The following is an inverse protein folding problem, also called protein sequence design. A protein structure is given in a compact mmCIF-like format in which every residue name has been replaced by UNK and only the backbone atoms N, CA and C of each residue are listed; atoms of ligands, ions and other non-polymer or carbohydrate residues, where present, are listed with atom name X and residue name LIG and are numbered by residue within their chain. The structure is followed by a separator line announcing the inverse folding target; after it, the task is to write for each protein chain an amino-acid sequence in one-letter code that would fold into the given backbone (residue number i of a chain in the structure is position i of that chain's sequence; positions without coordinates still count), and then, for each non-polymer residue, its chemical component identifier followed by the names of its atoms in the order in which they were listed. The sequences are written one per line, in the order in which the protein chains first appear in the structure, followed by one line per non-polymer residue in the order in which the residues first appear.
data_IF_256860170894
#
_entry.id   IF_256860170894
#
_cell.length_a   1.000
_cell.length_b   1.000
_cell.length_c   1.000
_cell.angle_alpha   90.00
_cell.angle_beta   90.00
_cell.angle_gamma   90.00
#
_symmetry.space_group_name_H-M   'P 1'
#
loop_
_entity.id
_entity.type
_entity.pdbx_description
1 polymer ?
#
# COMPACT_ATOMS: atom_id res chain seq x y z
N UNK A 1 8.35 -29.93 0.18
CA UNK A 1 9.23 -30.00 1.15
C UNK A 1 9.70 -28.31 0.29
N UNK A 2 10.32 -28.34 -0.60
CA UNK A 2 10.97 -27.04 -1.03
C UNK A 2 10.02 -25.99 -0.99
N UNK A 3 8.55 -25.75 -1.01
CA UNK A 3 7.84 -24.62 -1.03
C UNK A 3 8.17 -24.18 0.28
N UNK A 4 8.00 -24.86 1.61
CA UNK A 4 8.28 -24.04 3.28
C UNK A 4 9.03 -23.60 3.29
N UNK A 5 9.99 -23.88 2.76
CA UNK A 5 11.56 -23.42 3.27
C UNK A 5 11.90 -21.82 2.50
N UNK A 6 10.79 -21.73 0.98
CA UNK A 6 11.90 -20.48 0.64
C UNK A 6 10.13 -19.88 0.91
N UNK A 7 8.82 -20.00 1.62
CA UNK A 7 7.90 -18.89 1.91
C UNK A 7 9.01 -18.90 3.75
N UNK A 8 9.43 -19.71 4.45
CA UNK A 8 10.07 -19.01 5.48
C UNK A 8 11.04 -18.29 5.28
N UNK A 9 11.97 -17.97 4.64
CA UNK A 9 13.38 -17.74 4.33
C UNK A 9 12.75 -16.37 3.94
N UNK A 10 11.62 -16.21 2.88
CA UNK A 10 10.94 -14.87 2.42
C UNK A 10 10.33 -13.96 3.41
N UNK A 11 9.24 -14.60 3.69
CA UNK A 11 8.93 -14.54 5.54
C UNK A 11 9.93 -13.50 6.34
N UNK A 12 11.09 -14.01 6.51
CA UNK A 12 12.43 -13.76 7.39
C UNK A 12 12.81 -12.25 7.04
N UNK A 13 12.93 -12.30 5.68
CA UNK A 13 13.56 -11.36 4.98
C UNK A 13 12.61 -9.99 4.77
N UNK A 14 11.37 -10.09 4.96
CA UNK A 14 10.16 -9.16 5.09
C UNK A 14 10.37 -8.80 6.46
N UNK A 15 10.19 -9.60 7.28
CA UNK A 15 10.77 -9.02 8.62
C UNK A 15 12.18 -8.28 8.81
N UNK A 16 12.79 -8.71 8.42
CA UNK A 16 14.15 -7.97 8.36
C UNK A 16 14.10 -6.24 7.38
N UNK A 17 13.33 -6.73 6.65
CA UNK A 17 13.05 -5.18 5.96
C UNK A 17 12.10 -4.38 6.81
N UNK A 18 11.21 -4.49 7.58
CA UNK A 18 10.11 -4.03 8.36
C UNK A 18 10.98 -3.81 9.75
N UNK A 19 11.67 -4.61 10.14
CA UNK A 19 12.60 -4.02 11.38
C UNK A 19 13.59 -2.51 10.81
N UNK A 20 13.85 -2.45 9.79
CA UNK A 20 14.70 -1.44 9.04
C UNK A 20 13.93 0.03 9.05
N UNK A 21 12.64 -0.56 8.82
CA UNK A 21 11.73 0.86 8.95
C UNK A 21 11.11 1.31 10.53
N UNK A 22 10.07 2.59 10.41
CA UNK A 22 9.47 2.85 11.78
C UNK A 22 8.38 2.16 12.38
N UNK A 23 8.18 0.79 11.60
CA UNK A 23 6.62 -0.20 12.07
C UNK A 23 7.37 -0.56 13.25
N UNK A 24 6.15 -0.75 14.62
CA UNK A 24 5.86 -0.93 15.72
C UNK A 24 6.27 -3.01 15.57
N UNK A 25 7.56 -2.90 16.16
CA UNK A 25 7.74 -4.80 16.52
C UNK A 25 6.33 -5.98 16.47
N UNK A 26 5.70 -5.55 17.32
CA UNK A 26 4.27 -6.35 17.36
C UNK A 26 3.76 -6.28 15.86
N UNK A 27 3.80 -5.78 15.02
CA UNK A 27 3.02 -5.54 13.73
C UNK A 27 4.01 -6.52 12.44
N UNK A 28 5.42 -6.08 12.69
CA UNK A 28 6.28 -6.68 11.61
C UNK A 28 5.92 -8.32 11.25
N UNK A 29 5.76 -8.89 12.19
CA UNK A 29 5.95 -10.91 11.53
C UNK A 29 4.29 -10.80 11.18
N UNK A 30 3.37 -10.38 11.68
CA UNK A 30 1.75 -10.71 10.95
C UNK A 30 1.79 -9.70 9.73
N UNK A 31 2.45 -8.23 9.28
CA UNK A 31 2.14 -7.91 8.27
C UNK A 31 2.89 -8.28 7.20
N UNK A 32 4.58 -9.05 7.67
CA UNK A 32 5.12 -9.73 6.87
C UNK A 32 4.41 -11.17 5.99
N UNK A 33 3.56 -11.54 6.58
CA UNK A 33 2.45 -12.88 6.55
C UNK A 33 1.70 -12.59 5.64
N UNK A 34 1.16 -11.30 6.08
CA UNK A 34 0.04 -10.44 5.07
C UNK A 34 0.60 -10.01 3.76
N UNK A 35 1.53 -9.68 3.64
CA UNK A 35 2.28 -8.96 2.66
C UNK A 35 2.71 -10.06 1.40
N UNK A 36 3.44 -11.38 2.24
CA UNK A 36 3.94 -12.43 1.65
C UNK A 36 3.39 -13.04 0.29
N UNK A 37 2.51 -12.84 0.28
CA UNK A 37 1.80 -13.59 -1.62
C UNK A 37 1.79 -12.50 -2.58
N UNK A 38 2.08 -11.07 -2.02
CA UNK A 38 2.12 -10.14 -3.11
C UNK A 38 4.06 -10.46 -3.58
N UNK A 39 4.42 -11.23 -3.12
CA UNK A 39 5.71 -11.63 -4.05
C UNK A 39 5.60 -12.56 -4.33
N UNK A 40 4.85 -13.71 -4.04
CA UNK A 40 4.64 -15.09 -5.03
C UNK A 40 4.59 -14.49 -6.37
N UNK A 41 5.57 -14.50 -7.12
CA UNK A 41 5.65 -14.74 -8.58
C UNK A 41 5.78 -15.91 -9.70
N UNK A 42 4.29 -16.50 -10.19
CA UNK A 42 4.25 -17.69 -11.12
C UNK A 42 5.60 -17.90 -12.01
N UNK A 43 6.62 -18.82 -11.30
CA UNK A 43 7.80 -19.26 -12.28
C UNK A 43 7.39 -19.65 -13.55
N UNK A 44 7.87 -18.22 -14.40
CA UNK A 44 7.00 -19.06 -16.34
C UNK A 44 8.44 -19.36 -17.09
N UNK A 45 9.31 -20.05 -15.81
CA UNK A 45 10.68 -20.72 -16.57
C UNK A 45 10.48 -22.48 -16.75
N UNK A 46 9.29 -22.66 -16.41
CA UNK A 46 9.00 -24.48 -17.06
C UNK A 46 8.70 -24.65 -18.57
N UNK A 47 9.68 -24.51 -19.16
CA UNK A 47 9.75 -25.40 -20.58
C UNK A 47 9.26 -26.71 -20.22
N UNK A 48 7.77 -26.83 -19.78
CA UNK A 48 7.37 -28.51 -19.91
C UNK A 48 6.43 -28.68 -18.56
N UNK A 49 5.46 -29.50 -19.31
CA UNK A 49 4.00 -29.95 -18.83
C UNK A 49 3.64 -29.12 -17.34
N UNK A 50 2.85 -28.10 -18.00
CA UNK A 50 2.04 -27.30 -17.10
C UNK A 50 1.96 -26.77 -15.53
N UNK A 51 3.22 -27.15 -14.51
CA UNK A 51 3.11 -27.28 -13.73
C UNK A 51 3.44 -25.52 -13.33
N UNK A 52 2.79 -24.84 -12.96
CA UNK A 52 3.54 -23.39 -12.35
C UNK A 52 3.56 -23.58 -10.85
N UNK A 53 4.72 -23.35 -10.63
CA UNK A 53 5.57 -23.36 -9.52
C UNK A 53 5.67 -22.16 -8.81
N UNK A 54 5.51 -21.76 -7.58
CA UNK A 54 5.47 -20.54 -7.15
C UNK A 54 6.92 -19.55 -6.25
N UNK A 55 7.57 -18.57 -6.57
CA UNK A 55 8.76 -18.35 -6.07
C UNK A 55 8.58 -17.55 -5.66
N UNK A 56 8.55 -17.31 -4.47
CA UNK A 56 8.98 -15.51 -3.71
C UNK A 56 10.21 -15.00 -4.39
N UNK A 57 9.98 -13.75 -4.92
CA UNK A 57 10.86 -12.53 -5.25
C UNK A 57 10.68 -11.89 -4.63
N UNK A 58 11.27 -11.05 -3.75
CA UNK A 58 11.57 -9.39 -2.96
C UNK A 58 12.83 -8.68 -3.83
N UNK A 59 12.65 -7.93 -4.39
CA UNK A 59 13.34 -6.88 -5.43
C UNK A 59 13.91 -5.70 -5.00
N UNK A 60 14.63 -4.62 -4.78
CA UNK A 60 15.42 -3.75 -4.04
C UNK A 60 14.07 -2.76 -4.31
N UNK A 61 13.39 -2.89 -5.60
CA UNK A 61 12.31 -1.52 -5.46
C UNK A 61 11.21 -1.53 -4.61
N UNK A 62 11.29 -3.20 -4.23
CA UNK A 62 9.62 -3.41 -3.09
C UNK A 62 10.13 -3.71 -1.83
N UNK A 63 11.86 -3.21 -1.35
CA UNK A 63 12.07 -2.80 0.16
C UNK A 63 12.05 -0.97 0.02
N UNK A 64 12.08 -0.26 -1.27
CA UNK A 64 11.93 0.80 -1.32
C UNK A 64 10.25 0.83 -0.92
N UNK A 65 9.30 0.58 -1.62
CA UNK A 65 7.98 0.70 -0.88
C UNK A 65 8.14 0.16 -0.29
N UNK A 66 8.46 -0.52 1.30
CA UNK A 66 8.50 -0.75 2.23
C UNK A 66 8.70 0.58 3.23
N UNK A 67 9.57 1.08 2.99
CA UNK A 67 10.22 2.44 3.84
C UNK A 67 9.27 3.77 3.44
N UNK A 68 8.63 3.43 2.41
CA UNK A 68 7.46 4.71 1.89
C UNK A 68 5.92 4.36 2.52
N UNK A 69 5.93 2.78 2.69
CA UNK A 69 4.75 2.58 3.30
C UNK A 69 4.61 2.58 4.83
N UNK A 70 5.30 2.48 5.76
CA UNK A 70 6.42 2.40 7.39
C UNK A 70 4.88 3.64 7.71
N UNK A 71 5.44 4.91 7.25
CA UNK A 71 4.52 5.94 7.48
C UNK A 71 3.33 5.96 7.71
N UNK A 72 2.24 5.64 6.57
CA UNK A 72 1.00 4.83 6.43
C UNK A 72 0.45 3.94 7.48
N UNK A 73 1.89 3.09 7.58
CA UNK A 73 1.32 1.84 8.48
C UNK A 73 1.56 2.41 10.46
N UNK A 74 2.10 3.41 10.25
CA UNK A 74 2.25 3.63 11.82
C UNK A 74 1.04 4.43 11.86
N UNK A 75 0.84 5.70 10.82
CA UNK A 75 -0.35 6.37 10.90
C UNK A 75 -1.98 5.38 11.21
N UNK A 76 -2.14 4.25 10.90
CA UNK A 76 -2.89 3.74 10.53
C UNK A 76 -3.29 2.73 12.00
N UNK A 77 -1.76 2.38 12.12
CA UNK A 77 -1.76 2.01 13.52
C UNK A 77 -2.16 2.32 14.47
N UNK A 78 -1.31 3.57 14.77
CA UNK A 78 -2.27 4.74 15.90
C UNK A 78 -3.45 5.24 16.20
N UNK A 79 -3.93 5.13 14.78
CA UNK A 79 -5.74 5.68 14.78
C UNK A 79 -6.06 4.20 15.06
N UNK A 80 -5.81 3.08 15.18
CA UNK A 80 -6.72 1.59 15.50
C UNK A 80 -6.62 1.92 17.31
N UNK A 81 -5.48 1.97 17.70
CA UNK A 81 -5.32 1.94 19.09
C UNK A 81 -5.85 2.93 19.88
N UNK A 82 -6.32 4.37 19.20
CA UNK A 82 -6.99 5.43 19.61
C UNK A 82 -8.77 5.30 19.53
N UNK A 83 -9.05 4.43 18.64
CA UNK A 83 -10.74 4.60 18.18
C UNK A 83 -11.49 3.00 18.78
N UNK A 84 -11.08 2.07 19.43
CA UNK A 84 -11.34 0.97 20.09
C UNK A 84 -10.76 -0.61 19.71
N UNK A 85 -10.89 -1.30 21.36
CA UNK A 85 -10.40 -2.33 20.38
C UNK A 85 -11.38 -3.29 19.51
N UNK A 86 -12.26 -3.00 18.97
CA UNK A 86 -13.49 -3.95 18.48
C UNK A 86 -12.70 -4.24 16.71
N UNK A 87 -11.56 -2.84 16.55
CA UNK A 87 -10.63 -3.31 14.79
C UNK A 87 -10.00 -4.59 15.29
N UNK A 88 -10.29 -5.82 14.95
CA UNK A 88 -9.84 -6.72 14.97
C UNK A 88 -7.95 -6.20 14.33
N UNK A 89 -7.04 -6.68 14.78
CA UNK A 89 -5.82 -6.35 14.18
C UNK A 89 -5.72 -6.92 12.76
N UNK A 90 -6.13 -8.07 12.22
CA UNK A 90 -6.44 -8.59 11.29
C UNK A 90 -7.12 -7.39 9.89
N UNK A 91 -8.05 -7.06 10.22
CA UNK A 91 -8.82 -5.86 9.53
C UNK A 91 -7.69 -4.35 9.05
N UNK A 92 -6.89 -4.32 10.13
CA UNK A 92 -5.97 -3.19 9.84
C UNK A 92 -4.78 -3.94 8.94
N UNK A 93 -4.56 -4.92 8.85
CA UNK A 93 -3.08 -5.44 8.59
C UNK A 93 -3.88 -5.79 6.80
N UNK A 94 -5.31 -6.56 6.62
CA UNK A 94 -5.35 -6.67 5.62
C UNK A 94 -5.82 -5.43 4.52
N UNK A 95 -5.83 -3.71 5.10
CA UNK A 95 -6.37 -2.76 4.84
C UNK A 95 -4.72 -2.13 4.06
N UNK A 96 -4.12 -2.58 5.12
CA UNK A 96 -2.17 -1.70 4.76
C UNK A 96 -1.98 -3.15 3.48
N UNK A 97 -2.27 -4.38 3.26
CA UNK A 97 -1.62 -5.67 2.14
C UNK A 97 -2.39 -4.95 1.26
N UNK A 98 -3.67 -4.31 1.05
CA UNK A 98 -4.29 -4.18 0.08
C UNK A 98 -3.80 -2.63 -0.45
N UNK A 99 -3.44 -2.04 0.06
CA UNK A 99 -2.87 -0.56 -0.23
C UNK A 99 -1.13 -0.50 -0.61
N UNK A 100 -0.78 -1.71 0.18
CA UNK A 100 0.66 -2.20 -0.76
C UNK A 100 0.55 -3.14 -1.74
N UNK A 101 -0.40 -3.67 -2.18
CA UNK A 101 -1.18 -4.57 -3.42
C UNK A 101 -1.15 -3.61 -4.67
N UNK A 102 -1.75 -2.13 -4.37
CA UNK A 102 -2.45 -1.47 -4.90
C UNK A 102 -1.00 -0.60 -5.56
N UNK A 103 -0.16 -0.33 -4.52
CA UNK A 103 0.92 0.53 -5.11
C UNK A 103 2.00 -0.23 -6.08
N UNK A 104 2.05 -1.72 -5.62
CA UNK A 104 3.23 -2.47 -6.38
C UNK A 104 2.41 -2.73 -7.83
N UNK A 105 1.02 -2.92 -7.77
CA UNK A 105 0.46 -3.22 -9.26
C UNK A 105 0.61 -1.54 -10.35
N UNK A 106 0.44 -0.39 -9.66
CA UNK A 106 0.64 0.70 -10.28
C UNK A 106 2.10 1.10 -10.74
N UNK A 107 3.31 0.39 -9.67
CA UNK A 107 4.58 0.01 -9.93
C UNK A 107 5.26 -0.03 -10.74
N UNK A 108 4.42 -1.22 -11.03
CA UNK A 108 4.74 -2.62 -12.17
C UNK A 108 4.36 -1.92 -13.63
N UNK A 109 3.10 -1.28 -13.30
CA UNK A 109 2.94 -0.38 -14.78
C UNK A 109 3.30 0.45 -15.04
N UNK A 110 4.10 0.61 -14.52
CA UNK A 110 5.69 1.97 -14.32
C UNK A 110 5.23 3.46 -14.27
N UNK A 111 3.79 3.31 -13.07
CA UNK A 111 3.40 4.39 -12.64
C UNK A 111 4.57 4.88 -11.34
N UNK A 112 4.70 6.33 -11.42
CA UNK A 112 5.42 7.17 -10.16
C UNK A 112 4.52 7.41 -9.45
N UNK A 113 4.41 7.54 -8.34
CA UNK A 113 3.99 7.67 -6.94
C UNK A 113 4.55 8.77 -5.88
N UNK A 114 4.40 9.97 -6.04
CA UNK A 114 4.94 10.57 -4.48
C UNK A 114 4.65 10.24 -3.57
N UNK A 115 5.37 10.97 -2.24
CA UNK A 115 5.07 10.08 -0.85
C UNK A 115 3.76 11.28 -0.47
N UNK A 116 3.52 12.13 -1.29
CA UNK A 116 2.45 13.00 -0.83
C UNK A 116 0.67 12.16 -1.80
N UNK A 117 0.89 11.78 -2.76
CA UNK A 117 -0.20 11.22 -3.66
C UNK A 117 -0.08 9.89 -2.56
N UNK A 118 0.65 8.69 -2.17
CA UNK A 118 0.79 8.03 -1.11
C UNK A 118 -0.30 7.97 0.24
N UNK A 119 -0.18 9.35 0.56
CA UNK A 119 -0.88 9.84 1.86
C UNK A 119 -1.81 10.08 1.66
N UNK A 120 -2.53 10.66 0.31
CA UNK A 120 -3.63 10.65 -0.32
C UNK A 120 -4.99 10.07 -0.28
N UNK A 121 -3.79 8.70 -1.35
CA UNK A 121 -4.45 7.23 -1.37
C UNK A 121 -5.31 7.00 -0.10
N UNK A 122 -4.17 6.61 0.67
CA UNK A 122 -4.05 5.80 1.91
C UNK A 122 -5.36 6.33 2.97
N UNK A 123 -5.45 7.64 3.00
CA UNK A 123 -6.30 8.33 3.56
C UNK A 123 -7.57 8.51 3.19
N UNK A 124 -7.93 8.56 1.74
CA UNK A 124 -9.12 7.60 1.17
C UNK A 124 -9.52 6.55 1.19
N UNK A 125 -8.98 5.69 1.26
CA UNK A 125 -8.87 4.06 1.70
C UNK A 125 -9.62 3.72 2.70
N UNK A 126 -8.68 4.18 3.57
CA UNK A 126 -8.73 4.63 5.52
C UNK A 126 -10.45 5.18 5.59
N UNK A 127 -11.19 5.83 4.75
CA UNK A 127 -12.52 6.66 5.46
C UNK A 127 -13.76 5.36 4.58
N UNK A 128 -14.74 4.92 5.92
CA UNK A 128 -15.85 4.27 5.74
C UNK A 128 -16.77 4.46 4.33
N UNK A 129 -16.17 5.93 4.06
CA UNK A 129 -17.05 7.02 3.19
C UNK A 129 -16.56 7.89 2.46
N UNK A 130 -16.43 8.17 0.99
CA UNK A 130 -15.54 8.97 0.47
C UNK A 130 -15.67 10.28 0.99
N UNK A 131 -14.09 10.95 1.20
CA UNK A 131 -13.96 11.99 2.06
C UNK A 131 -14.42 13.53 1.17
N UNK A 132 -14.62 14.36 1.62
CA UNK A 132 -14.23 15.83 0.75
C UNK A 132 -12.91 15.81 0.89
N UNK A 133 -12.70 16.95 -0.23
CA UNK A 133 -11.41 17.69 0.46
C UNK A 133 -10.68 18.30 1.39
N UNK A 134 -11.65 18.95 2.52
CA UNK A 134 -11.83 19.47 3.78
C UNK A 134 -11.50 18.21 4.95
N UNK A 135 -12.37 17.63 5.16
CA UNK A 135 -12.08 15.95 5.77
C UNK A 135 -10.62 15.71 5.53
N UNK A 136 -10.83 15.47 3.98
CA UNK A 136 -9.07 15.02 3.82
C UNK A 136 -8.06 15.43 4.04
N UNK A 137 -7.78 17.02 4.16
CA UNK A 137 -6.84 17.92 5.02
C UNK A 137 -6.61 17.65 5.93
N UNK A 138 -7.91 17.87 7.19
CA UNK A 138 -7.44 18.00 8.40
C UNK A 138 -7.30 16.33 8.73
N UNK A 139 -7.23 15.75 8.14
CA UNK A 139 -6.61 13.82 8.51
C UNK A 139 -5.07 13.79 8.20
N UNK A 140 -4.84 14.66 6.85
CA UNK A 140 -3.44 14.85 6.28
C UNK A 140 -2.38 15.94 6.48
N UNK A 141 -3.03 16.88 7.03
CA UNK A 141 -1.95 17.81 7.72
C UNK A 141 -1.18 17.88 8.80
N UNK A 142 -1.24 16.99 9.62
CA UNK A 142 0.00 16.46 10.81
C UNK A 142 0.41 15.56 10.26
N UNK A 143 0.44 15.26 9.19
CA UNK A 143 1.06 13.66 8.43
C UNK A 143 1.76 13.64 7.09
N UNK A 144 2.12 15.56 6.68
CA UNK A 144 3.12 15.47 5.69
C UNK A 144 2.09 16.91 4.63
N UNK A 145 1.00 16.93 4.70
CA UNK A 145 0.52 17.49 3.90
C UNK A 145 0.23 18.84 4.65
N UNK A 146 1.16 19.99 4.74
CA UNK A 146 1.14 20.68 5.42
C UNK A 146 -0.47 21.79 5.09
N UNK A 147 -0.34 21.86 3.18
CA UNK A 147 -1.59 23.05 3.02
C UNK A 147 -2.74 22.29 1.94
N UNK A 148 -3.61 23.19 2.03
CA UNK A 148 -4.41 23.14 1.05
C UNK A 148 -4.02 22.89 -0.41
N UNK A 149 -3.02 23.78 -1.00
CA UNK A 149 -2.49 23.50 -2.08
C UNK A 149 -1.51 22.45 -2.79
N UNK A 150 -1.20 22.02 -1.72
CA UNK A 150 -0.25 20.47 -1.61
C UNK A 150 -1.22 19.59 -1.97
N UNK A 151 -2.50 19.53 -1.14
CA UNK A 151 -3.00 18.36 -1.23
C UNK A 151 -3.99 18.32 -2.17
N UNK A 152 -4.82 19.87 -3.32
CA UNK A 152 -5.19 19.89 -4.32
C UNK A 152 -4.28 19.62 -5.87
N UNK A 153 -2.79 20.04 -5.28
CA UNK A 153 -1.78 19.45 -6.40
C UNK A 153 -1.40 17.59 -6.25
N UNK A 154 -1.55 17.45 -5.30
CA UNK A 154 -1.79 15.58 -5.06
C UNK A 154 -2.72 15.19 -6.05
N UNK A 155 -4.22 15.76 -5.50
CA UNK A 155 -5.22 15.08 -6.02
C UNK A 155 -5.90 15.48 -7.47
N UNK A 156 -5.03 16.43 -8.13
CA UNK A 156 -4.92 16.53 -9.42
C UNK A 156 -4.21 15.38 -10.11
N UNK A 157 -2.69 15.46 -9.68
CA UNK A 157 -1.81 14.50 -10.20
C UNK A 157 -2.12 12.94 -10.37
N UNK A 158 -3.28 12.61 -9.37
CA UNK A 158 -3.80 11.47 -8.74
C UNK A 158 -4.84 11.37 -9.89
N UNK A 159 -5.37 12.07 -10.61
CA UNK A 159 -6.28 12.27 -11.64
C UNK A 159 -5.72 11.97 -13.35
N UNK A 160 -4.64 11.96 -13.30
CA UNK A 160 -3.49 11.71 -14.48
C UNK A 160 -2.82 11.28 -14.28
N UNK A 161 -2.95 9.69 -13.89
CA UNK A 161 -1.42 9.03 -13.09
C UNK A 161 -0.88 8.47 -14.85
N UNK A 162 0.27 8.70 -15.03
CA UNK A 162 0.82 8.12 -16.47
C UNK A 162 1.54 6.84 -15.83
N UNK A 163 0.99 5.89 -17.15
CA UNK A 163 1.32 4.30 -16.69
C UNK A 163 2.10 4.11 -17.91
N UNK A 164 2.85 2.69 -18.51
CA UNK A 164 3.06 2.36 -19.86
C UNK A 164 2.22 2.02 -20.63
N UNK A 165 0.28 1.69 -20.13
CA UNK A 165 -0.19 1.37 -21.00
C UNK A 165 -0.88 3.24 -21.05
N UNK A 166 -0.56 3.87 -20.65
CA UNK A 166 -1.55 5.54 -20.89
C UNK A 166 -1.49 5.90 -19.27
N UNK A 167 -2.53 7.41 -19.60
CA UNK A 167 -3.12 7.80 -18.74
C UNK A 167 -4.26 7.13 -17.69
N UNK A 168 -4.20 7.15 -16.36
CA UNK A 168 -5.63 6.12 -15.62
C UNK A 168 -5.39 7.46 -14.34
N UNK A 169 -6.33 7.44 -14.15
CA UNK A 169 -7.36 8.28 -12.83
C UNK A 169 -7.32 7.31 -12.05
N UNK A 170 -6.63 7.71 -10.33
CA UNK A 170 -6.28 6.85 -9.66
C UNK A 170 -7.10 7.47 -8.56
N UNK A 171 -7.81 8.50 -8.62
CA UNK A 171 -8.75 9.29 -8.40
C UNK A 171 -9.86 10.13 -9.04
N UNK A 172 -11.24 10.04 -8.29
CA UNK A 172 -11.88 10.08 -9.26
C UNK A 172 -13.34 11.11 -7.95
N UNK A 173 -13.75 12.65 -8.57
CA UNK A 173 -14.81 13.30 -7.45
C UNK A 173 -15.78 13.43 -7.62
N UNK A 174 -17.19 12.69 -6.82
CA UNK A 174 -18.62 12.82 -6.95
C UNK A 174 -19.41 13.67 -7.62
N UNK A 175 -20.34 13.70 -7.55
CA UNK A 175 -21.14 14.93 -7.56
C UNK A 175 -21.53 16.07 -6.24
N UNK A 176 -21.06 15.08 -5.36
CA UNK A 176 -21.01 15.90 -3.94
C UNK A 176 -19.59 16.10 -3.32
N UNK A 177 -18.37 16.06 -4.30
CA UNK A 177 -16.95 16.95 -4.23
C UNK A 177 -16.71 16.09 -2.99
N UNK A 178 -16.78 14.51 -3.26
CA UNK A 178 -16.27 13.64 -2.35
C UNK A 178 -15.58 12.90 -2.83
N UNK A 179 -14.10 12.54 -2.73
CA UNK A 179 -13.25 11.63 -3.47
C UNK A 179 -13.14 10.44 -3.11
N UNK A 180 -13.08 9.02 -4.40
CA UNK A 180 -13.14 7.66 -4.58
C UNK A 180 -11.91 7.91 -5.03
N UNK A 181 -11.36 6.37 -4.71
CA UNK A 181 -10.18 5.65 -5.70
C UNK A 181 -10.98 5.11 -6.23
N UNK A 182 -10.68 5.37 -8.19
CA UNK A 182 -10.67 4.68 -9.13
C UNK A 182 -9.44 3.96 -9.75
N UNK A 183 -10.03 3.20 -10.58
CA UNK A 183 -9.01 2.09 -11.39
C UNK A 183 -8.95 1.31 -10.76
N UNK A 184 -9.19 0.36 -9.72
CA UNK A 184 -8.95 -0.92 -9.62
C UNK A 184 -9.41 -2.13 -10.45
#
# INVERSE_FOLDING_TARGET
MLETRDREVAERALVEALERTEVPATWRAPLAVELLPLFEEADSSGRGLGIVVGRWVIRDDDLSLLDWIAPVVISISAATVARSPAYTTSAVLGTIAAIFRFVRTLMRKGATLSADEARVLAAIKACDEPPTTGVLFERLRDRGIETMAQLEDALARLQEVRTRSGLVALVTQDSRSRWNISGV
#
